data_IF_953643665411
#
_entry.id   IF_953643665411
#
_cell.length_a   1.000
_cell.length_b   1.000
_cell.length_c   1.000
_cell.angle_alpha   90.00
_cell.angle_beta   90.00
_cell.angle_gamma   90.00
#
_symmetry.space_group_name_H-M   'P 1'
#
loop_
_entity.id
_entity.type
_entity.pdbx_description
1 polymer ?
#
# COMPACT_ATOMS: atom_id res chain seq x y z
N UNK A 1 -19.29 -47.42 8.01
CA UNK A 1 -17.66 -48.08 6.45
C UNK A 1 -16.47 -47.34 7.74
N UNK A 2 -15.72 -48.28 8.08
CA UNK A 2 -14.65 -48.06 8.90
C UNK A 2 -13.47 -47.16 8.24
N UNK A 3 -12.58 -46.59 8.70
CA UNK A 3 -11.86 -45.50 8.21
C UNK A 3 -10.66 -45.99 9.01
N UNK A 4 -9.73 -46.92 7.89
CA UNK A 4 -8.48 -48.10 7.95
C UNK A 4 -7.13 -47.21 8.43
N UNK A 5 -7.10 -47.92 9.65
CA UNK A 5 -5.78 -47.41 10.40
C UNK A 5 -4.49 -47.94 9.28
N UNK A 6 -3.96 -46.94 8.80
CA UNK A 6 -2.47 -47.30 8.14
C UNK A 6 -0.85 -47.26 9.25
N UNK A 7 -0.29 -48.42 9.78
CA UNK A 7 0.63 -48.39 10.26
C UNK A 7 1.92 -47.39 10.07
N UNK A 8 2.56 -46.72 10.80
CA UNK A 8 3.88 -46.44 11.32
C UNK A 8 4.62 -46.50 10.31
N UNK A 9 5.65 -46.34 9.05
CA UNK A 9 6.81 -46.63 8.21
C UNK A 9 8.36 -46.58 9.31
N UNK A 10 8.78 -47.21 9.84
CA UNK A 10 9.76 -47.18 10.58
C UNK A 10 11.09 -47.43 9.33
N UNK A 11 11.26 -45.84 9.11
CA UNK A 11 13.19 -46.12 8.39
C UNK A 11 14.13 -45.78 9.18
N UNK A 12 14.24 -47.45 9.62
CA UNK A 12 15.32 -47.92 10.36
C UNK A 12 16.55 -47.78 9.03
N UNK A 13 17.64 -46.90 8.83
CA UNK A 13 18.82 -46.74 7.50
C UNK A 13 19.92 -47.39 8.03
N UNK A 14 20.51 -48.26 7.50
CA UNK A 14 21.10 -49.45 7.70
C UNK A 14 22.79 -48.58 7.34
N UNK A 15 23.31 -48.90 8.41
CA UNK A 15 24.72 -48.45 8.55
C UNK A 15 25.55 -49.26 7.66
N UNK A 16 26.60 -48.49 6.54
CA UNK A 16 27.16 -49.73 5.96
C UNK A 16 28.26 -50.56 6.40
N UNK A 17 28.30 -51.46 6.87
CA UNK A 17 29.60 -52.37 7.30
C UNK A 17 30.82 -51.99 6.61
N UNK A 18 31.62 -51.35 7.20
CA UNK A 18 33.17 -51.46 6.19
C UNK A 18 33.63 -52.52 6.76
N UNK A 19 34.80 -53.06 5.10
CA UNK A 19 35.18 -54.54 5.20
C UNK A 19 36.65 -53.61 5.05
N UNK A 20 37.78 -54.44 5.84
CA UNK A 20 38.83 -53.99 6.34
C UNK A 20 39.74 -54.69 5.37
N UNK A 21 40.11 -54.38 4.72
CA UNK A 21 41.50 -54.58 3.78
C UNK A 21 42.78 -53.84 4.58
N UNK A 22 43.94 -54.85 4.07
CA UNK A 22 45.14 -54.04 4.81
C UNK A 22 45.67 -52.72 4.32
N UNK A 23 45.15 -52.19 2.91
CA UNK A 23 45.52 -50.86 2.48
C UNK A 23 44.34 -49.91 3.21
N UNK A 24 43.46 -50.61 3.85
CA UNK A 24 42.53 -49.16 4.71
C UNK A 24 43.23 -48.91 6.03
N UNK A 25 44.12 -50.29 6.64
CA UNK A 25 44.41 -49.92 8.14
C UNK A 25 45.80 -48.80 8.04
N UNK A 26 46.46 -48.46 6.16
CA UNK A 26 47.75 -47.97 6.19
C UNK A 26 46.93 -46.72 5.94
N UNK A 27 45.54 -46.55 5.00
CA UNK A 27 45.31 -45.03 5.31
C UNK A 27 44.54 -44.46 6.23
N UNK A 28 43.99 -45.59 7.19
CA UNK A 28 43.20 -45.08 8.76
C UNK A 28 44.70 -44.49 9.32
N UNK A 29 46.08 -45.33 9.42
CA UNK A 29 47.01 -44.38 10.29
C UNK A 29 47.33 -43.43 9.44
N UNK A 30 47.55 -43.22 8.07
CA UNK A 30 47.75 -42.23 7.40
C UNK A 30 46.94 -40.82 7.74
N UNK A 31 45.52 -41.12 7.88
CA UNK A 31 44.82 -40.10 8.00
C UNK A 31 44.83 -39.62 9.92
N UNK A 32 44.97 -40.42 10.48
CA UNK A 32 44.93 -39.96 11.97
C UNK A 32 46.43 -39.07 12.47
N UNK A 33 47.52 -39.92 11.50
CA UNK A 33 48.99 -39.11 11.52
C UNK A 33 48.88 -37.56 11.27
N UNK A 34 47.76 -37.36 9.98
CA UNK A 34 48.01 -36.33 9.02
C UNK A 34 47.08 -35.06 10.01
N UNK A 35 45.89 -35.73 10.78
CA UNK A 35 44.91 -35.06 12.06
C UNK A 35 45.90 -34.75 13.73
N UNK A 36 46.61 -35.74 13.66
CA UNK A 36 47.77 -35.40 14.96
C UNK A 36 49.26 -34.48 14.83
N UNK A 37 49.24 -34.42 13.09
CA UNK A 37 50.57 -33.25 12.66
C UNK A 37 50.10 -32.07 13.25
N UNK A 38 48.61 -31.76 13.09
CA UNK A 38 48.50 -30.52 13.25
C UNK A 38 47.95 -29.84 14.64
N UNK A 39 48.12 -30.41 15.56
CA UNK A 39 47.89 -29.83 17.12
C UNK A 39 48.88 -30.61 18.05
N UNK A 40 49.74 -29.86 17.30
CA UNK A 40 51.41 -30.03 18.28
C UNK A 40 51.78 -28.85 18.57
N UNK A 41 51.15 -27.98 19.60
CA UNK A 41 52.53 -26.67 20.20
C UNK A 41 52.53 -26.98 20.88
N UNK A 42 53.87 -27.17 21.90
CA UNK A 42 53.76 -27.24 23.50
C UNK A 42 54.70 -25.86 23.73
N UNK A 43 54.14 -25.29 24.75
CA UNK A 43 54.91 -24.56 25.52
C UNK A 43 54.74 -24.89 26.98
N UNK A 44 56.05 -25.82 26.79
CA UNK A 44 56.15 -25.72 28.53
C UNK A 44 57.34 -25.09 28.97
N UNK A 45 56.95 -24.08 29.63
CA UNK A 45 58.15 -23.33 30.82
C UNK A 45 57.38 -22.39 31.63
N UNK A 46 57.36 -22.80 33.08
CA UNK A 46 57.80 -22.13 33.96
C UNK A 46 56.25 -20.88 34.73
N UNK A 47 55.99 -21.90 35.93
CA UNK A 47 55.60 -21.03 37.06
C UNK A 47 54.24 -20.01 37.32
N UNK A 48 53.64 -20.47 37.94
CA UNK A 48 52.10 -19.73 39.15
C UNK A 48 52.54 -19.16 39.87
N UNK A 49 52.34 -17.49 40.04
CA UNK A 49 50.96 -17.35 40.59
C UNK A 49 50.21 -16.35 40.17
N UNK A 50 48.74 -16.26 39.70
CA UNK A 50 47.82 -15.50 40.24
C UNK A 50 48.03 -14.31 40.09
N UNK A 51 47.30 -13.60 38.95
CA UNK A 51 46.31 -13.20 39.09
C UNK A 51 45.65 -13.05 37.63
N UNK A 52 44.53 -13.87 37.54
CA UNK A 52 43.47 -13.63 36.30
C UNK A 52 43.33 -11.74 35.73
N UNK A 53 43.48 -11.22 35.25
CA UNK A 53 42.98 -10.38 34.78
C UNK A 53 42.07 -10.64 33.53
N UNK A 54 41.02 -11.51 33.69
CA UNK A 54 39.68 -11.62 32.61
C UNK A 54 39.72 -10.45 31.89
N UNK A 55 40.54 -10.78 30.68
CA UNK A 55 39.86 -9.72 29.51
C UNK A 55 37.97 -9.93 29.30
N UNK A 56 37.86 -8.92 29.90
CA UNK A 56 35.93 -8.96 29.40
C UNK A 56 36.18 -9.25 28.08
N UNK A 57 35.25 -9.93 27.50
CA UNK A 57 34.94 -10.26 26.24
C UNK A 57 34.35 -9.07 25.94
N UNK A 58 35.11 -8.79 24.93
CA UNK A 58 34.64 -6.72 24.34
C UNK A 58 33.46 -7.46 23.57
N UNK A 59 32.10 -6.90 24.20
CA UNK A 59 30.86 -6.93 23.96
C UNK A 59 31.05 -6.54 22.35
N UNK A 60 29.90 -6.90 21.11
CA UNK A 60 30.10 -6.51 20.16
C UNK A 60 29.21 -5.14 19.98
N UNK A 61 30.09 -3.97 19.16
CA UNK A 61 29.21 -3.26 18.54
C UNK A 61 27.94 -2.81 18.62
N UNK A 62 27.45 -4.51 17.84
CA UNK A 62 26.03 -4.84 17.58
C UNK A 62 25.11 -4.70 18.83
N UNK A 63 25.64 -5.08 19.45
CA UNK A 63 24.37 -5.90 21.18
C UNK A 63 25.21 -4.64 22.25
N UNK A 64 25.59 -3.61 21.59
CA UNK A 64 25.71 -2.18 23.40
C UNK A 64 24.54 -2.15 23.72
N UNK A 65 24.18 -2.47 25.08
CA UNK A 65 22.90 -1.85 25.71
C UNK A 65 22.24 -2.88 26.06
N UNK A 66 22.12 -3.62 25.49
CA UNK A 66 21.53 -5.22 25.70
C UNK A 66 21.83 -5.98 26.62
N UNK A 67 21.03 -6.34 27.83
CA UNK A 67 21.57 -7.58 28.73
C UNK A 67 21.62 -9.03 27.67
N UNK A 68 22.30 -9.14 26.85
CA UNK A 68 22.32 -10.90 25.91
C UNK A 68 24.09 -11.09 26.43
N UNK A 69 23.65 -11.89 26.80
CA UNK A 69 24.86 -13.48 27.96
C UNK A 69 24.92 -14.58 27.40
N UNK A 70 23.85 -14.91 26.50
CA UNK A 70 23.93 -16.42 26.02
C UNK A 70 23.52 -16.75 24.41
N UNK A 71 23.23 -15.29 24.17
CA UNK A 71 23.46 -15.40 22.20
C UNK A 71 24.46 -14.91 21.54
N UNK A 72 24.84 -15.09 20.45
CA UNK A 72 25.53 -14.67 19.84
C UNK A 72 25.17 -13.51 19.18
N UNK A 73 25.88 -12.67 18.97
CA UNK A 73 25.62 -10.91 18.38
C UNK A 73 24.18 -11.77 16.95
N UNK A 74 24.56 -12.53 15.91
CA UNK A 74 23.85 -12.65 14.73
C UNK A 74 22.58 -13.66 15.39
N UNK A 75 22.47 -14.55 16.08
CA UNK A 75 21.17 -15.46 16.50
C UNK A 75 20.82 -14.40 17.49
N UNK A 76 21.05 -13.27 18.17
CA UNK A 76 20.00 -12.20 19.18
C UNK A 76 19.14 -11.77 17.90
N UNK A 77 20.20 -10.80 16.42
CA UNK A 77 19.59 -10.26 15.45
C UNK A 77 18.73 -10.91 15.23
N UNK A 78 18.91 -12.53 14.57
CA UNK A 78 17.92 -13.46 13.83
C UNK A 78 16.80 -13.68 15.43
N UNK A 79 16.77 -13.55 16.17
CA UNK A 79 15.68 -13.45 16.76
C UNK A 79 14.97 -12.49 17.17
N UNK A 80 15.43 -11.05 17.25
CA UNK A 80 14.99 -10.11 17.43
C UNK A 80 14.06 -9.75 15.67
N UNK A 81 14.67 -9.85 15.03
CA UNK A 81 13.89 -10.01 13.68
C UNK A 81 12.88 -11.06 13.68
N UNK A 82 12.72 -11.77 14.34
CA UNK A 82 11.56 -13.27 14.32
C UNK A 82 10.63 -12.95 14.72
N UNK A 83 11.26 -11.65 16.33
CA UNK A 83 10.05 -11.33 17.35
C UNK A 83 9.26 -10.22 16.61
N UNK A 84 10.00 -8.87 16.57
CA UNK A 84 9.89 -7.78 16.23
C UNK A 84 9.36 -7.28 14.95
N UNK A 85 10.01 -7.94 14.01
CA UNK A 85 9.69 -8.25 12.50
C UNK A 85 8.84 -9.23 11.80
N UNK A 86 8.23 -9.47 10.39
CA UNK A 86 7.74 -10.16 10.11
C UNK A 86 9.21 -11.70 9.71
N UNK A 87 10.00 -11.39 10.12
CA UNK A 87 11.28 -11.97 9.91
C UNK A 87 12.42 -12.14 9.29
N UNK A 88 13.56 -12.35 9.24
CA UNK A 88 14.59 -11.40 8.42
C UNK A 88 14.57 -11.57 7.02
N UNK A 89 14.52 -10.22 6.10
CA UNK A 89 14.34 -10.49 4.49
C UNK A 89 16.41 -10.37 4.46
N UNK A 90 16.65 -10.68 3.40
CA UNK A 90 17.85 -10.67 2.64
C UNK A 90 18.55 -8.98 2.81
N UNK A 91 19.60 -9.02 3.20
CA UNK A 91 20.29 -7.78 3.83
C UNK A 91 19.85 -7.10 5.27
N UNK A 92 18.91 -8.18 5.66
CA UNK A 92 18.27 -7.24 6.94
C UNK A 92 19.64 -7.38 8.44
N UNK A 93 19.94 -8.78 8.39
CA UNK A 93 21.19 -9.19 9.15
C UNK A 93 22.15 -7.78 9.18
N UNK A 94 22.69 -7.87 8.05
CA UNK A 94 23.52 -7.16 7.64
C UNK A 94 23.32 -5.06 8.20
N UNK A 95 22.07 -5.00 8.20
CA UNK A 95 21.35 -3.45 8.33
C UNK A 95 21.52 -3.64 9.66
N UNK A 96 20.63 -4.70 10.21
CA UNK A 96 21.00 -4.12 11.55
C UNK A 96 21.92 -4.30 12.66
N UNK A 97 23.19 -5.15 12.04
CA UNK A 97 24.54 -5.48 12.70
C UNK A 97 25.11 -4.35 12.75
N UNK A 98 24.84 -3.65 11.12
CA UNK A 98 25.51 -1.74 11.08
C UNK A 98 24.90 -0.47 11.86
N UNK A 99 23.80 -1.11 12.24
CA UNK A 99 22.70 0.06 12.93
C UNK A 99 22.91 0.01 14.49
N UNK A 100 23.15 -1.35 15.00
CA UNK A 100 23.20 -2.11 16.18
C UNK A 100 21.55 -2.67 16.87
N UNK A 101 21.89 -3.40 16.81
CA UNK A 101 20.44 -3.93 17.80
C UNK A 101 19.68 -3.37 18.88
N UNK A 102 20.43 -2.54 19.73
CA UNK A 102 19.10 -1.72 20.58
C UNK A 102 18.87 -0.55 19.80
N UNK A 103 19.35 0.17 19.16
CA UNK A 103 18.96 1.33 18.01
C UNK A 103 17.87 0.84 17.08
N UNK A 104 18.19 -0.27 16.49
CA UNK A 104 16.57 -0.85 16.05
C UNK A 104 15.64 -1.35 16.44
N UNK A 105 15.99 -1.82 17.60
CA UNK A 105 14.62 -1.79 18.71
C UNK A 105 13.89 -0.74 19.30
N UNK A 106 14.80 -0.09 19.46
CA UNK A 106 14.18 1.45 19.92
C UNK A 106 13.11 1.88 18.56
N UNK A 107 13.69 2.23 17.27
CA UNK A 107 12.83 2.58 16.16
C UNK A 107 11.73 1.77 16.04
N UNK A 108 12.08 0.52 16.75
CA UNK A 108 10.39 -0.37 16.48
C UNK A 108 9.22 0.25 17.56
N UNK A 109 9.79 0.12 18.63
CA UNK A 109 8.76 1.08 19.91
C UNK A 109 9.01 2.49 19.57
N UNK A 110 9.30 3.32 18.86
CA UNK A 110 9.37 4.79 18.35
C UNK A 110 9.05 4.89 16.98
N UNK A 111 8.17 4.41 16.22
CA UNK A 111 7.97 4.70 15.10
C UNK A 111 7.87 6.12 14.31
N UNK A 112 7.45 7.11 15.04
CA UNK A 112 7.81 8.81 14.52
C UNK A 112 9.37 8.90 14.72
N UNK A 113 10.53 7.88 15.20
CA UNK A 113 11.65 8.43 14.93
C UNK A 113 12.47 8.22 12.91
N UNK A 114 10.95 7.34 12.35
CA UNK A 114 12.01 7.06 11.49
C UNK A 114 11.68 7.69 10.26
N UNK A 115 12.74 7.63 8.97
CA UNK A 115 12.32 8.40 8.11
C UNK A 115 11.50 7.88 7.15
N UNK A 116 10.52 8.11 6.97
CA UNK A 116 9.76 7.62 5.83
C UNK A 116 9.30 8.33 4.58
N UNK A 117 10.44 9.44 4.14
CA UNK A 117 10.12 10.40 3.62
C UNK A 117 10.37 9.68 1.98
N UNK A 118 10.88 8.60 2.15
CA UNK A 118 11.16 7.97 0.04
C UNK A 118 9.55 6.76 0.05
N UNK A 119 9.72 6.86 1.43
CA UNK A 119 7.72 5.95 0.65
C UNK A 119 7.11 7.15 0.63
N UNK A 120 6.69 8.06 1.22
CA UNK A 120 5.63 9.03 1.28
C UNK A 120 5.84 9.96 -0.29
N UNK A 121 7.04 10.19 -0.66
CA UNK A 121 7.38 10.51 -2.02
C UNK A 121 6.70 9.08 -3.48
N UNK A 122 6.58 7.99 -3.03
CA UNK A 122 6.08 7.11 -3.95
C UNK A 122 4.55 6.68 -3.58
N UNK A 123 4.35 7.47 -2.42
CA UNK A 123 2.91 7.43 -2.23
C UNK A 123 1.79 8.55 -3.04
N UNK A 124 2.83 9.44 -3.47
CA UNK A 124 2.45 10.43 -4.02
C UNK A 124 1.45 10.41 -5.10
N UNK A 125 2.06 9.63 -6.10
CA UNK A 125 1.79 9.14 -7.28
C UNK A 125 0.23 8.12 -7.07
N UNK A 126 -0.52 8.01 -5.89
CA UNK A 126 -1.63 6.85 -5.83
C UNK A 126 -2.83 8.20 -4.93
N UNK A 127 -3.44 8.70 -5.82
CA UNK A 127 -4.01 10.15 -5.24
C UNK A 127 -5.42 9.16 -4.70
N UNK A 128 -6.50 8.18 -4.83
CA UNK A 128 -7.00 7.67 -4.49
C UNK A 128 -6.95 7.11 -2.87
N UNK A 129 -5.36 6.72 -2.50
CA UNK A 129 -5.40 6.91 -0.70
C UNK A 129 -5.10 8.15 0.02
N UNK A 130 -5.61 9.29 -0.47
CA UNK A 130 -5.85 10.55 0.18
C UNK A 130 -7.46 11.21 0.09
N UNK A 131 -8.28 10.35 -1.08
CA UNK A 131 -9.10 10.69 -1.11
C UNK A 131 -10.82 10.15 -0.10
N UNK A 132 -11.24 11.16 -0.01
CA UNK A 132 -12.17 10.59 1.09
C UNK A 132 -12.80 9.65 0.71
N UNK A 133 -14.06 8.73 1.83
CA UNK A 133 -14.78 7.30 1.19
C UNK A 133 -15.85 8.43 0.41
N UNK A 134 -16.43 9.58 0.68
CA UNK A 134 -17.40 10.53 -0.07
C UNK A 134 -16.77 10.98 -1.44
N UNK A 135 -15.86 11.24 -1.59
CA UNK A 135 -15.32 11.08 -2.89
C UNK A 135 -14.93 10.25 -3.64
N UNK A 136 -14.38 9.02 -3.32
CA UNK A 136 -14.58 7.62 -3.73
C UNK A 136 -15.20 7.44 -4.50
N UNK A 137 -16.81 7.35 -3.57
CA UNK A 137 -17.82 6.78 -4.14
C UNK A 137 -18.56 7.38 -5.20
N UNK A 138 -18.29 8.78 -5.07
CA UNK A 138 -18.32 9.65 -6.58
C UNK A 138 -17.68 9.30 -7.78
N UNK A 139 -16.17 9.11 -7.32
CA UNK A 139 -15.69 9.55 -8.73
C UNK A 139 -15.10 7.94 -9.14
N UNK A 140 -15.59 6.94 -8.61
CA UNK A 140 -15.68 5.51 -8.96
C UNK A 140 -16.92 4.65 -7.96
N UNK A 141 -18.21 4.99 -9.18
CA UNK A 141 -19.43 4.09 -8.45
C UNK A 141 -19.47 3.30 -8.76
N UNK A 142 -20.00 1.70 -8.16
CA UNK A 142 -20.39 0.59 -8.17
C UNK A 142 -20.89 1.07 -9.65
N UNK A 143 -20.41 -0.16 -10.58
CA UNK A 143 -21.28 -0.73 -11.76
C UNK A 143 -21.99 -0.57 -12.47
N UNK A 144 -23.08 -1.00 -11.63
CA UNK A 144 -24.48 -1.18 -11.32
C UNK A 144 -25.43 -0.20 -11.19
N UNK A 145 -24.52 0.47 -10.24
CA UNK A 145 -25.23 2.24 -10.29
C UNK A 145 -25.12 3.13 -11.14
N UNK A 146 -23.65 2.98 -11.48
CA UNK A 146 -23.23 3.62 -12.58
C UNK A 146 -24.33 3.87 -14.04
N UNK A 147 -24.75 2.21 -14.08
CA UNK A 147 -25.50 1.81 -15.26
C UNK A 147 -27.05 2.32 -14.81
N UNK A 148 -27.46 2.38 -13.67
CA UNK A 148 -28.65 2.94 -13.09
C UNK A 148 -28.80 4.42 -13.67
N UNK A 149 -28.01 4.94 -13.37
CA UNK A 149 -27.51 6.27 -12.86
C UNK A 149 -27.58 6.50 -14.76
N UNK A 150 -26.81 6.17 -15.48
CA UNK A 150 -27.00 6.13 -16.95
C UNK A 150 -28.36 6.36 -17.50
N UNK A 151 -29.18 5.00 -17.37
CA UNK A 151 -30.11 4.46 -17.79
C UNK A 151 -31.44 5.66 -17.18
N UNK A 152 -31.31 6.63 -16.50
CA UNK A 152 -32.24 7.28 -15.54
C UNK A 152 -32.06 8.92 -16.43
N UNK A 153 -30.55 9.05 -16.64
CA UNK A 153 -30.09 10.52 -17.28
C UNK A 153 -30.58 10.36 -18.67
N UNK A 154 -30.49 9.15 -19.48
CA UNK A 154 -30.68 8.56 -20.83
C UNK A 154 -32.74 8.80 -20.74
N UNK A 155 -33.15 8.67 -19.93
CA UNK A 155 -34.98 8.22 -19.99
C UNK A 155 -35.49 10.26 -19.93
N UNK A 156 -34.83 10.81 -19.04
CA UNK A 156 -34.76 12.14 -18.76
C UNK A 156 -34.73 12.84 -19.77
N UNK A 157 -33.69 12.78 -20.13
CA UNK A 157 -33.04 13.10 -21.79
C UNK A 157 -34.24 13.17 -23.06
N UNK A 158 -34.65 11.90 -23.26
CA UNK A 158 -35.84 11.42 -23.99
C UNK A 158 -37.00 11.22 -23.65
N UNK A 159 -37.52 11.97 -22.15
CA UNK A 159 -38.24 12.68 -22.04
C UNK A 159 -38.76 14.05 -22.43
N UNK A 160 -37.85 14.90 -22.05
CA UNK A 160 -37.33 16.30 -22.28
C UNK A 160 -37.60 16.88 -24.01
N UNK A 161 -36.73 15.67 -24.69
CA UNK A 161 -36.87 15.93 -26.40
C UNK A 161 -38.22 15.31 -26.33
N UNK A 162 -39.29 15.07 -25.64
CA UNK A 162 -40.32 14.56 -26.39
C UNK A 162 -41.39 15.28 -25.73
N UNK A 163 -40.87 16.30 -25.13
CA UNK A 163 -41.60 17.67 -24.30
C UNK A 163 -41.24 18.86 -25.22
N UNK A 164 -40.44 19.31 -25.84
CA UNK A 164 -39.99 19.80 -26.95
C UNK A 164 -40.75 19.85 -28.30
N UNK A 165 -40.48 18.54 -28.65
CA UNK A 165 -41.29 17.77 -29.77
C UNK A 165 -42.81 18.32 -30.16
N UNK A 166 -43.73 18.18 -28.48
CA UNK A 166 -44.93 18.21 -28.67
C UNK A 166 -45.22 19.51 -28.51
N UNK A 167 -44.67 20.33 -28.06
CA UNK A 167 -44.31 22.10 -27.89
C UNK A 167 -44.25 22.71 -28.93
N UNK A 168 -43.27 22.06 -29.68
CA UNK A 168 -43.54 22.90 -31.12
C UNK A 168 -44.58 22.48 -32.21
N UNK A 169 -44.83 21.08 -32.06
CA UNK A 169 -46.20 20.23 -32.65
C UNK A 169 -47.56 21.50 -32.37
N UNK A 170 -47.47 21.91 -31.02
CA UNK A 170 -49.30 22.54 -30.55
C UNK A 170 -48.42 24.08 -31.10
N UNK A 171 -47.28 24.47 -31.04
CA UNK A 171 -47.45 26.18 -31.78
C UNK A 171 -47.45 26.11 -33.00
N UNK A 172 -46.97 25.20 -33.70
CA UNK A 172 -47.42 24.78 -35.20
C UNK A 172 -49.00 24.85 -35.43
N UNK A 173 -49.98 24.05 -34.91
CA UNK A 173 -51.31 23.58 -34.92
C UNK A 173 -51.63 25.01 -34.23
N UNK A 174 -51.73 25.85 -33.57
CA UNK A 174 -52.02 26.63 -33.21
C UNK A 174 -51.35 28.15 -33.97
N UNK A 175 -51.00 28.05 -34.79
CA UNK A 175 -50.60 28.99 -35.87
C UNK A 175 -51.12 28.53 -37.12
N UNK A 176 -51.12 27.45 -37.40
CA UNK A 176 -52.15 27.34 -39.03
C UNK A 176 -53.87 27.74 -38.46
N UNK A 177 -54.23 27.63 -37.41
CA UNK A 177 -55.76 28.02 -37.04
C UNK A 177 -55.88 29.12 -36.64
N UNK A 178 -54.98 30.28 -36.62
CA UNK A 178 -55.22 31.65 -36.28
C UNK A 178 -56.08 31.89 -38.02
N UNK A 179 -57.38 32.35 -37.75
CA UNK A 179 -58.38 33.43 -38.88
C UNK A 179 -57.29 34.22 -39.16
N UNK A 180 -57.08 34.32 -40.59
CA UNK A 180 -56.91 35.53 -41.28
C UNK A 180 -57.73 36.47 -41.30
N UNK A 181 -57.33 37.36 -40.23
CA UNK A 181 -57.84 38.69 -40.18
C UNK A 181 -57.41 39.88 -41.01
N UNK A 182 -58.04 40.06 -42.05
CA UNK A 182 -57.69 41.23 -42.74
C UNK A 182 -56.84 42.41 -42.48
N UNK A 183 -56.00 42.59 -43.08
CA UNK A 183 -54.95 44.70 -42.31
C UNK A 183 -56.35 45.32 -43.40
N UNK A 184 -57.12 45.70 -42.08
CA UNK A 184 -57.81 47.25 -42.51
C UNK A 184 -57.31 48.16 -41.28
N UNK A 185 -56.26 49.64 -42.46
CA UNK A 185 -56.02 50.04 -41.87
C UNK A 185 -57.32 50.98 -41.15
N UNK A 186 -57.14 51.49 -39.71
CA UNK A 186 -57.71 52.64 -39.10
C UNK A 186 -56.85 52.73 -37.86
N UNK A 187 -56.34 54.54 -37.95
CA UNK A 187 -55.58 54.32 -36.53
C UNK A 187 -56.88 55.00 -36.06
N UNK A 188 -56.95 55.06 -34.81
CA UNK A 188 -57.61 56.52 -33.92
C UNK A 188 -56.27 56.66 -32.99
N UNK A 189 -56.16 58.13 -32.95
CA UNK A 189 -55.69 58.60 -32.26
C UNK A 189 -56.06 58.66 -30.34
N UNK A 190 -54.94 58.43 -29.17
CA UNK A 190 -54.73 59.14 -28.45
C UNK A 190 -56.13 58.44 -27.04
N UNK A 191 -55.33 57.79 -26.19
CA UNK A 191 -55.32 58.34 -24.66
C UNK A 191 -54.32 58.05 -23.82
N UNK A 192 -53.20 58.61 -23.20
CA UNK A 192 -52.61 58.01 -22.37
C UNK A 192 -52.59 57.91 -21.09
N UNK A 193 -52.89 56.87 -20.60
CA UNK A 193 -52.22 56.55 -19.04
C UNK A 193 -51.89 55.32 -18.63
N UNK A 194 -50.97 54.90 -18.23
CA UNK A 194 -50.65 54.02 -17.29
C UNK A 194 -49.87 52.66 -17.84
N UNK A 195 -48.77 52.62 -17.36
CA UNK A 195 -47.98 51.78 -17.34
C UNK A 195 -47.64 50.85 -16.38
N UNK A 196 -47.89 49.08 -16.20
CA UNK A 196 -47.75 48.27 -14.96
C UNK A 196 -46.47 48.32 -15.00
N UNK A 197 -46.38 48.82 -13.42
CA UNK A 197 -45.14 48.87 -12.42
C UNK A 197 -44.38 47.32 -12.45
N UNK A 198 -42.91 47.56 -12.69
CA UNK A 198 -42.32 46.26 -12.67
C UNK A 198 -41.76 45.51 -11.08
N UNK A 199 -42.08 44.63 -10.81
CA UNK A 199 -42.09 43.83 -9.46
C UNK A 199 -40.84 44.05 -8.27
N UNK A 200 -40.81 44.61 -7.34
CA UNK A 200 -40.19 44.86 -6.40
C UNK A 200 -39.01 44.31 -6.54
N UNK A 201 -37.59 44.30 -6.32
CA UNK A 201 -36.53 43.43 -6.50
C UNK A 201 -36.75 42.17 -5.35
N UNK A 202 -36.50 40.99 -5.70
CA UNK A 202 -35.72 40.32 -4.79
C UNK A 202 -34.47 40.37 -4.67
N UNK A 203 -34.00 40.52 -3.71
CA UNK A 203 -32.36 40.73 -3.42
C UNK A 203 -31.41 38.96 -3.10
N UNK A 204 -32.34 38.05 -3.57
CA UNK A 204 -32.07 36.73 -3.55
C UNK A 204 -31.49 35.96 -5.02
N UNK A 205 -31.55 36.45 -6.13
CA UNK A 205 -30.56 35.48 -7.23
C UNK A 205 -29.24 35.84 -7.50
N UNK A 206 -29.05 34.59 -7.95
CA UNK A 206 -27.35 34.50 -8.03
C UNK A 206 -27.32 34.69 -8.77
N UNK A 207 -25.95 35.66 -9.30
CA UNK A 207 -25.23 36.14 -10.81
C UNK A 207 -24.95 35.14 -11.78
N UNK A 208 -25.51 35.37 -13.27
CA UNK A 208 -24.95 34.69 -14.22
C UNK A 208 -23.27 35.13 -14.01
N UNK A 209 -22.60 34.40 -13.96
CA UNK A 209 -21.14 34.05 -14.59
C UNK A 209 -21.11 34.50 -16.14
N UNK A 210 -20.92 35.75 -16.66
CA UNK A 210 -19.88 35.36 -17.57
C UNK A 210 -18.93 35.21 -18.37
N UNK A 211 -19.01 33.80 -18.96
CA UNK A 211 -17.91 33.43 -19.30
C UNK A 211 -18.27 34.21 -20.93
N UNK A 212 -16.94 35.27 -21.24
CA UNK A 212 -16.63 35.69 -22.37
C UNK A 212 -15.21 35.17 -22.43
N UNK A 213 -14.81 34.81 -23.65
CA UNK A 213 -13.06 34.56 -24.50
C UNK A 213 -12.87 32.99 -24.15
N UNK A 214 -12.53 32.74 -24.84
CA UNK A 214 -11.62 32.84 -26.57
C UNK A 214 -11.61 31.45 -27.10
N UNK A 215 -11.83 31.55 -28.69
CA UNK A 215 -11.81 30.53 -29.34
C UNK A 215 -10.13 30.97 -29.94
N UNK A 216 -9.15 29.74 -30.05
CA UNK A 216 -7.96 29.41 -31.45
C UNK A 216 -7.52 30.69 -31.28
N UNK A 217 -6.05 30.18 -31.16
CA UNK A 217 -5.14 29.97 -32.63
C UNK A 217 -3.97 28.91 -31.50
#
# INVERSE_FOLDING_TARGET
MRLEERPASSFFQRIPAISATPRSFLAAILSVTCVLSLTVELPASAAIPAVAKEKKPKADPALKGLPITELSPDEAILHALNRLAYGPRPGDVERVQQMGLAKWIEQQLNPNSIDDRAMEARLQDYPTLRMSTAKLIDEYPQPKQAEKQAQQVQAQARQERRRSDAAVIVVEKDTQNAPEQPANSEAPAMTSASAPQPWPDNPSACAPMITSKRAMR
#
